data_IF_673196016463
#
_entry.id   IF_673196016463
#
_cell.length_a   1.000
_cell.length_b   1.000
_cell.length_c   1.000
_cell.angle_alpha   90.00
_cell.angle_beta   90.00
_cell.angle_gamma   90.00
#
_symmetry.space_group_name_H-M   'P 1'
#
loop_
_entity.id
_entity.type
_entity.pdbx_description
1 polymer ?
#
# COMPACT_ATOMS: atom_id res chain seq x y z
N UNK A 1 10.26 -5.16 25.89
CA UNK A 1 9.42 -5.30 24.60
C UNK A 1 8.85 -6.73 24.56
N UNK A 2 7.00 -6.44 24.68
CA UNK A 2 6.11 -7.34 24.53
C UNK A 2 6.53 -8.27 23.47
N UNK A 3 6.05 -9.41 23.68
CA UNK A 3 5.90 -10.37 22.50
C UNK A 3 5.62 -10.12 21.79
N UNK A 4 4.16 -9.56 22.26
CA UNK A 4 2.98 -9.37 21.44
C UNK A 4 3.08 -8.40 19.87
N UNK A 5 4.06 -7.52 20.44
CA UNK A 5 3.69 -6.14 19.95
C UNK A 5 4.93 -6.79 18.21
N UNK A 6 5.66 -7.38 18.33
CA UNK A 6 6.61 -7.86 17.41
C UNK A 6 5.93 -9.14 16.72
N UNK A 7 4.59 -9.69 17.33
CA UNK A 7 4.01 -10.33 16.42
C UNK A 7 2.76 -9.91 16.10
N UNK A 8 2.32 -8.49 16.41
CA UNK A 8 1.97 -7.49 15.44
C UNK A 8 2.86 -7.32 14.29
N UNK A 9 3.66 -6.61 14.00
CA UNK A 9 4.63 -6.45 13.42
C UNK A 9 5.43 -7.18 12.51
N UNK A 10 5.09 -8.68 13.22
CA UNK A 10 5.25 -9.43 11.79
C UNK A 10 3.76 -10.01 10.88
N UNK A 11 2.70 -9.90 11.81
CA UNK A 11 1.36 -9.65 10.93
C UNK A 11 1.67 -8.50 9.79
N UNK A 12 1.67 -7.48 10.18
CA UNK A 12 1.32 -6.30 9.40
C UNK A 12 2.73 -6.83 7.89
N UNK A 13 3.63 -7.51 8.72
CA UNK A 13 4.29 -7.26 7.38
C UNK A 13 3.79 -8.81 6.01
N UNK A 14 2.96 -9.60 6.87
CA UNK A 14 2.33 -10.73 6.22
C UNK A 14 1.65 -9.95 5.34
N UNK A 15 0.74 -9.45 5.54
CA UNK A 15 -0.38 -8.17 5.43
C UNK A 15 0.03 -7.70 4.31
N UNK A 16 1.43 -6.79 3.98
CA UNK A 16 1.74 -6.18 3.16
C UNK A 16 2.54 -7.20 2.02
N UNK A 17 2.78 -8.59 2.44
CA UNK A 17 3.06 -9.51 1.02
C UNK A 17 2.36 -9.65 0.30
N UNK A 18 1.12 -9.82 0.90
CA UNK A 18 -0.28 -10.02 0.38
C UNK A 18 -0.68 -9.19 -1.01
N UNK A 19 -0.71 -7.93 0.19
CA UNK A 19 -1.28 -6.53 -1.13
C UNK A 19 -0.02 -6.73 -2.16
N UNK A 20 1.21 -6.61 -1.58
CA UNK A 20 2.42 -6.70 -3.00
C UNK A 20 2.00 -7.94 -4.09
N UNK A 21 2.29 -8.84 -3.72
CA UNK A 21 1.55 -10.12 -4.20
C UNK A 21 0.72 -9.62 -5.31
N UNK A 22 -0.15 -9.35 -4.52
CA UNK A 22 -1.86 -9.25 -5.21
C UNK A 22 -2.09 -8.33 -6.51
N UNK A 23 -0.97 -6.89 -5.83
CA UNK A 23 -0.83 -5.73 -6.96
C UNK A 23 -0.46 -6.32 -8.08
N UNK A 24 1.21 -7.17 -7.97
CA UNK A 24 1.85 -7.73 -8.94
C UNK A 24 1.29 -8.00 -9.74
N UNK A 25 0.49 -9.53 -9.41
CA UNK A 25 0.19 -10.36 -10.14
C UNK A 25 -1.38 -9.09 -11.19
N UNK A 26 -1.53 -8.38 -11.31
CA UNK A 26 -2.64 -7.88 -11.66
C UNK A 26 -2.04 -6.94 -12.68
N UNK A 27 -0.51 -6.37 -11.94
CA UNK A 27 -0.33 -5.36 -13.20
C UNK A 27 0.71 -6.21 -13.71
N UNK A 28 1.32 -7.34 -13.84
CA UNK A 28 1.28 -8.58 -14.77
C UNK A 28 0.63 -8.87 -15.72
N UNK A 29 -0.77 -9.13 -15.07
CA UNK A 29 -1.90 -9.36 -16.61
C UNK A 29 -2.25 -8.33 -17.37
N UNK A 30 -2.05 -7.14 -16.68
CA UNK A 30 -2.29 -5.49 -17.89
C UNK A 30 -0.85 -5.61 -18.74
N UNK A 31 -0.04 -5.85 -18.28
CA UNK A 31 0.97 -6.03 -19.33
C UNK A 31 1.56 -6.89 -20.11
N UNK A 32 1.23 -8.03 -19.87
CA UNK A 32 0.98 -9.13 -20.55
C UNK A 32 -0.31 -8.87 -21.68
N UNK A 33 -1.61 -8.66 -21.69
CA UNK A 33 -2.41 -8.24 -22.71
C UNK A 33 -1.66 -7.33 -23.45
N UNK A 34 -1.26 -6.14 -23.07
CA UNK A 34 -0.89 -4.68 -23.69
C UNK A 34 0.58 -5.51 -24.92
N UNK A 35 1.27 -6.25 -24.56
CA UNK A 35 2.64 -6.60 -24.98
C UNK A 35 1.75 -7.71 -26.03
N UNK A 36 0.56 -8.67 -25.69
CA UNK A 36 0.46 -9.87 -26.82
C UNK A 36 -0.83 -8.68 -27.95
N UNK A 37 -0.85 -7.45 -27.39
CA UNK A 37 -2.13 -6.88 -28.60
C UNK A 37 -3.21 -7.31 -28.24
N UNK A 38 -3.85 -7.41 -26.91
CA UNK A 38 -5.06 -8.36 -27.10
C UNK A 38 -5.63 -7.30 -26.13
N UNK A 39 -7.06 -7.08 -25.66
CA UNK A 39 -7.68 -6.19 -25.55
C UNK A 39 -7.44 -6.69 -23.87
N UNK A 40 -6.72 -5.24 -23.18
CA UNK A 40 -6.28 -5.46 -21.83
C UNK A 40 -7.62 -4.73 -20.63
N UNK A 41 -9.07 -4.22 -21.50
CA UNK A 41 -9.69 -3.57 -20.10
C UNK A 41 -10.15 -5.22 -19.11
N UNK A 42 -10.62 -5.93 -19.24
CA UNK A 42 -10.49 -7.06 -18.79
C UNK A 42 -9.36 -7.29 -17.26
N UNK A 43 -8.31 -7.22 -17.33
CA UNK A 43 -7.10 -7.03 -16.80
C UNK A 43 -6.71 -5.47 -16.19
N UNK A 44 -7.50 -4.65 -16.65
CA UNK A 44 -7.15 -3.07 -15.99
C UNK A 44 -8.32 -3.05 -14.85
N UNK A 45 -9.59 -3.50 -15.66
CA UNK A 45 -10.74 -3.26 -14.29
C UNK A 45 -10.10 -4.61 -13.08
N UNK A 46 -10.25 -5.38 -13.57
CA UNK A 46 -9.31 -6.23 -12.07
C UNK A 46 -8.57 -5.68 -11.39
N UNK A 47 -7.49 -5.18 -11.86
CA UNK A 47 -6.32 -4.14 -11.05
C UNK A 47 -7.44 -2.91 -10.75
N UNK A 48 -8.11 -2.24 -11.16
CA UNK A 48 -8.63 -1.16 -10.14
C UNK A 48 -9.59 -1.59 -9.44
N UNK A 49 -10.37 -2.84 -9.42
CA UNK A 49 -11.32 -3.68 -8.37
C UNK A 49 -10.37 -3.64 -6.92
N UNK A 50 -9.34 -4.23 -7.09
CA UNK A 50 -8.44 -4.31 -5.99
C UNK A 50 -7.42 -3.47 -5.53
N UNK A 51 -7.32 -2.41 -6.32
CA UNK A 51 -6.50 -0.80 -6.13
C UNK A 51 -7.91 -0.51 -5.38
N UNK A 52 -9.23 -0.77 -5.51
CA UNK A 52 -10.29 0.38 -5.08
C UNK A 52 -10.91 -0.56 -3.57
N UNK A 53 -11.00 -1.71 -3.19
CA UNK A 53 -11.23 -2.66 -2.46
C UNK A 53 -10.18 -3.28 -1.50
N UNK A 54 -8.90 -3.06 -1.85
CA UNK A 54 -7.90 -3.58 -0.86
C UNK A 54 -7.12 -2.36 -0.92
N UNK A 55 -6.00 -2.03 -1.53
CA UNK A 55 -5.30 -1.64 -1.33
C UNK A 55 -5.50 0.23 -0.76
N UNK A 56 -6.10 0.47 -1.61
CA UNK A 56 -6.76 1.99 -1.17
C UNK A 56 -7.27 2.33 0.40
N UNK A 57 -8.48 1.21 0.23
CA UNK A 57 -8.81 0.95 2.11
C UNK A 57 -7.21 0.89 3.08
N UNK A 58 -6.79 -0.06 2.72
CA UNK A 58 -6.03 -0.47 3.54
C UNK A 58 -4.95 0.72 3.96
N UNK A 59 -4.47 1.54 3.04
CA UNK A 59 -3.71 2.84 2.68
C UNK A 59 -4.00 4.08 3.91
N UNK A 60 -5.53 3.92 3.41
CA UNK A 60 -6.51 5.04 4.66
C UNK A 60 -6.48 4.46 5.82
N UNK A 61 -6.56 2.95 6.22
CA UNK A 61 -6.30 2.48 7.32
C UNK A 61 -5.41 2.82 8.54
N UNK A 62 -4.19 3.43 7.58
CA UNK A 62 -2.72 3.14 8.21
C UNK A 62 -2.78 4.68 8.56
N UNK A 63 -3.38 5.19 7.90
CA UNK A 63 -3.54 6.76 8.01
C UNK A 63 -4.24 7.22 9.23
N UNK A 64 -4.88 6.35 9.75
CA UNK A 64 -5.80 7.25 11.05
C UNK A 64 -5.11 5.98 12.11
N UNK A 65 -4.58 5.13 11.74
CA UNK A 65 -4.29 4.17 12.74
C UNK A 65 -2.71 4.35 13.15
N UNK A 66 -1.80 3.77 12.03
CA UNK A 66 -0.57 3.98 12.56
C UNK A 66 0.40 5.07 12.43
N UNK A 67 0.04 5.84 11.71
CA UNK A 67 0.75 7.08 11.09
C UNK A 67 0.55 8.12 12.43
N UNK A 68 -0.97 8.04 12.99
CA UNK A 68 -0.69 9.55 14.52
C UNK A 68 0.18 8.57 15.32
N UNK A 69 0.60 7.63 15.00
CA UNK A 69 1.63 7.14 16.71
C UNK A 69 3.46 7.43 15.67
N UNK A 70 3.46 7.76 14.60
CA UNK A 70 4.77 7.83 13.68
C UNK A 70 4.89 9.40 13.26
N UNK A 71 3.86 10.24 13.65
CA UNK A 71 3.85 11.40 13.05
C UNK A 71 4.41 12.47 14.09
N UNK A 72 5.88 11.98 14.53
CA UNK A 72 6.19 12.01 15.75
C UNK A 72 7.75 12.35 16.19
N UNK A 73 8.35 12.85 16.43
CA UNK A 73 10.19 12.71 16.71
C UNK A 73 10.68 12.42 15.49
N UNK A 74 11.82 11.53 15.50
CA UNK A 74 12.65 11.23 14.04
C UNK A 74 11.61 11.21 12.88
N UNK A 75 10.20 10.27 13.07
CA UNK A 75 9.64 9.80 11.84
C UNK A 75 8.73 10.53 11.72
N UNK A 76 8.55 11.99 12.20
CA UNK A 76 7.70 12.69 11.68
C UNK A 76 7.85 12.84 10.02
N UNK A 77 8.92 13.21 9.60
CA UNK A 77 8.65 13.61 8.28
C UNK A 77 8.78 12.32 7.48
N UNK A 78 9.39 10.99 7.73
CA UNK A 78 8.98 9.95 6.73
C UNK A 78 7.39 9.86 6.60
N UNK A 79 6.63 9.83 7.69
CA UNK A 79 4.97 10.05 7.21
C UNK A 79 4.45 10.69 6.80
N UNK A 80 5.07 11.99 7.00
CA UNK A 80 4.23 12.89 5.95
C UNK A 80 4.88 12.78 4.57
N UNK A 81 5.74 12.19 4.17
CA UNK A 81 6.35 11.62 2.66
C UNK A 81 5.67 10.29 2.23
N UNK A 82 5.54 9.44 3.28
CA UNK A 82 4.57 8.18 3.03
C UNK A 82 2.65 8.70 2.79
N UNK A 83 2.65 9.73 3.64
CA UNK A 83 1.20 10.33 3.03
C UNK A 83 1.19 10.94 2.19
N UNK A 84 1.74 11.69 1.58
CA UNK A 84 2.19 11.94 0.27
C UNK A 84 2.43 11.33 -1.08
N UNK A 85 3.09 10.28 -0.71
CA UNK A 85 2.83 8.98 -1.68
C UNK A 85 1.44 8.63 -1.56
N UNK A 86 1.13 8.30 -0.38
CA UNK A 86 -0.83 7.64 -0.71
C UNK A 86 -1.26 8.73 -2.01
N UNK A 87 -0.91 10.18 -1.67
CA UNK A 87 -1.77 10.85 -2.74
C UNK A 87 -1.53 10.11 -4.30
N UNK A 88 -0.26 10.37 -4.29
CA UNK A 88 0.40 9.92 -6.04
C UNK A 88 0.20 9.00 -6.26
N UNK A 89 -0.09 7.78 -5.22
CA UNK A 89 -0.26 6.23 -5.87
C UNK A 89 -2.14 6.85 -6.50
N UNK A 90 -2.71 7.29 -5.44
CA UNK A 90 -4.24 7.93 -5.93
C UNK A 90 -4.28 8.29 -7.66
N UNK A 91 -3.16 9.31 -7.56
CA UNK A 91 -3.10 10.26 -8.85
C UNK A 91 -3.18 9.22 -9.87
N UNK A 92 -2.23 8.17 -9.88
CA UNK A 92 -1.92 7.30 -10.62
C UNK A 92 -3.30 6.14 -11.05
N UNK A 93 -3.73 5.71 -10.08
CA UNK A 93 -5.20 4.98 -9.79
C UNK A 93 -6.34 6.10 -10.88
N UNK A 94 -6.39 7.34 -10.65
CA UNK A 94 -7.15 8.13 -11.85
C UNK A 94 -6.01 8.03 -13.02
N UNK A 95 -5.12 8.22 -12.82
CA UNK A 95 -4.75 8.09 -14.43
C UNK A 95 -4.81 6.58 -15.33
N UNK A 96 -5.02 5.71 -14.29
CA UNK A 96 -5.34 4.03 -14.68
C UNK A 96 -6.71 4.24 -15.41
N UNK A 97 -7.42 4.90 -14.57
CA UNK A 97 -8.61 5.58 -14.93
C UNK A 97 -8.98 5.85 -16.30
N UNK A 98 -8.71 7.06 -16.62
CA UNK A 98 -8.15 7.76 -18.00
C UNK A 98 -7.59 7.70 -18.80
N UNK A 99 -7.00 6.26 -18.88
CA UNK A 99 -5.77 5.73 -19.76
C UNK A 99 -6.43 5.93 -20.97
N UNK A 100 -6.22 6.88 -22.12
CA UNK A 100 -6.55 6.99 -23.52
C UNK A 100 -6.26 5.52 -24.63
N UNK A 101 -5.06 5.02 -23.98
CA UNK A 101 -4.65 4.12 -24.66
C UNK A 101 -4.06 2.74 -23.62
N UNK A 102 -3.50 1.56 -24.44
CA UNK A 102 -2.96 0.44 -24.11
C UNK A 102 -1.82 0.61 -22.94
N UNK A 103 -0.60 1.78 -23.86
CA UNK A 103 0.10 2.26 -23.42
C UNK A 103 0.54 2.99 -22.47
N UNK A 104 0.10 3.53 -22.17
CA UNK A 104 -0.88 4.53 -21.08
C UNK A 104 -1.69 4.15 -19.62
N UNK A 105 -2.16 3.03 -20.10
CA UNK A 105 -2.87 1.97 -19.12
C UNK A 105 -1.75 1.29 -18.12
N UNK A 106 -0.96 0.25 -19.11
CA UNK A 106 0.55 0.01 -18.60
C UNK A 106 1.33 1.00 -17.88
N UNK A 107 1.85 1.69 -18.63
CA UNK A 107 2.44 2.80 -17.51
C UNK A 107 1.83 3.20 -16.52
N UNK A 108 0.71 3.27 -16.09
CA UNK A 108 -0.16 4.13 -15.13
C UNK A 108 0.28 2.74 -13.93
N UNK A 109 -0.06 1.53 -14.65
CA UNK A 109 -0.43 0.39 -13.53
C UNK A 109 1.55 0.05 -12.89
N UNK A 110 2.79 0.46 -13.66
CA UNK A 110 3.71 -0.27 -13.31
C UNK A 110 4.34 0.85 -12.81
N UNK A 111 3.70 2.46 -12.44
CA UNK A 111 4.23 3.20 -12.00
C UNK A 111 3.55 2.81 -10.35
N UNK A 112 2.29 2.74 -10.14
CA UNK A 112 1.64 2.20 -9.00
C UNK A 112 2.40 1.23 -8.51
N UNK A 113 2.90 -0.19 -8.98
CA UNK A 113 3.19 -1.15 -8.44
C UNK A 113 4.68 -0.80 -7.88
N UNK A 114 5.39 -0.08 -8.74
CA UNK A 114 6.81 0.39 -8.45
C UNK A 114 7.23 1.55 -6.70
N UNK A 115 5.69 2.34 -6.84
CA UNK A 115 6.08 3.37 -5.84
C UNK A 115 4.89 2.65 -4.46
N UNK A 116 4.18 1.90 -4.90
CA UNK A 116 3.95 0.67 -3.73
C UNK A 116 5.12 0.40 -3.06
N UNK A 117 5.71 -0.74 -4.08
CA UNK A 117 6.74 -1.77 -3.18
C UNK A 117 8.38 -0.69 -2.44
N UNK A 118 8.21 0.02 -2.94
CA UNK A 118 9.10 1.52 -2.22
C UNK A 118 8.46 1.95 -1.06
N UNK A 119 6.84 2.43 -1.33
CA UNK A 119 6.23 2.63 0.20
C UNK A 119 6.54 1.88 0.85
N UNK A 120 5.76 0.30 0.85
CA UNK A 120 6.08 -0.71 1.55
C UNK A 120 7.09 -0.75 2.86
N UNK A 121 8.77 -0.49 1.56
CA UNK A 121 9.99 -1.01 2.80
C UNK A 121 9.95 0.01 3.18
N UNK A 122 9.90 1.31 3.01
CA UNK A 122 9.33 2.35 4.37
C UNK A 122 8.92 1.79 5.60
N UNK A 123 7.46 1.40 5.28
CA UNK A 123 6.60 1.28 6.22
C UNK A 123 7.33 -0.07 6.91
N UNK A 124 7.65 -1.00 6.40
CA UNK A 124 8.54 -2.42 6.97
C UNK A 124 9.31 -2.18 7.85
N UNK A 125 10.38 -1.54 7.08
CA UNK A 125 11.82 -1.59 7.88
C UNK A 125 11.86 0.32 8.86
N UNK A 126 11.15 1.00 7.95
CA UNK A 126 11.72 2.31 9.14
C UNK A 126 11.12 2.58 9.81
N UNK A 127 9.72 2.60 9.66
CA UNK A 127 8.27 3.02 10.36
C UNK A 127 8.00 2.06 11.65
N UNK A 128 7.84 0.75 11.01
CA UNK A 128 7.63 -0.38 11.93
C UNK A 128 8.55 -0.35 13.41
N UNK A 129 9.79 -0.32 12.52
CA UNK A 129 11.20 -0.56 13.36
C UNK A 129 10.93 0.74 14.66
N UNK A 130 10.52 1.45 14.49
CA UNK A 130 10.62 2.95 14.92
C UNK A 130 9.35 2.73 16.09
N UNK A 131 8.04 2.03 15.96
CA UNK A 131 7.02 1.88 16.58
C UNK A 131 7.18 0.89 17.59
N UNK A 132 7.42 -0.39 16.81
CA UNK A 132 8.14 -1.46 18.02
C UNK A 132 8.92 -0.71 19.21
N UNK A 133 9.59 0.05 19.00
CA UNK A 133 10.96 0.45 19.84
C UNK A 133 10.38 1.81 20.72
N UNK A 134 9.47 1.85 20.49
CA UNK A 134 8.69 3.10 21.06
C UNK A 134 7.77 2.36 22.15
N UNK A 135 8.08 2.34 23.81
CA UNK A 135 7.43 2.04 24.87
C UNK A 135 5.77 2.63 24.75
N UNK A 136 5.93 3.69 24.58
CA UNK A 136 4.11 4.29 24.56
C UNK A 136 3.24 4.31 23.22
N UNK A 137 3.58 3.28 22.76
CA UNK A 137 2.74 2.78 21.39
C UNK A 137 2.75 0.98 21.73
N UNK A 138 1.63 0.54 21.71
CA UNK A 138 1.15 -0.72 21.42
C UNK A 138 0.64 -0.86 20.15
N UNK A 139 1.11 -1.50 19.43
CA UNK A 139 0.99 -2.28 18.27
C UNK A 139 0.30 -2.85 17.68
N UNK A 140 -0.29 -3.50 19.02
CA UNK A 140 -1.53 -4.85 19.11
C UNK A 140 -2.49 -3.82 18.97
N UNK A 141 -3.02 -2.74 19.97
CA UNK A 141 -3.99 -1.77 19.71
C UNK A 141 -4.53 -1.36 18.11
N UNK A 142 -2.75 -0.54 17.63
CA UNK A 142 -2.96 -0.10 16.48
C UNK A 142 -3.49 -0.86 15.25
N UNK A 143 -3.24 -2.41 15.91
CA UNK A 143 -3.20 -3.51 14.48
C UNK A 143 -5.18 -3.94 14.60
N UNK A 144 -5.66 -3.45 15.85
CA UNK A 144 -7.40 -4.06 16.20
C UNK A 144 -7.65 -3.10 15.35
N UNK A 145 -7.89 -1.25 15.77
CA UNK A 145 -7.88 -0.59 14.96
C UNK A 145 -8.16 -0.63 13.77
N UNK A 146 -6.71 -1.36 13.12
CA UNK A 146 -6.71 -1.11 11.70
C UNK A 146 -8.05 -2.35 11.12
N UNK A 147 -8.08 -3.10 11.65
CA UNK A 147 -8.99 -4.55 11.68
C UNK A 147 -10.42 -3.97 11.21
N UNK A 148 -10.81 -2.90 12.66
CA UNK A 148 -12.12 -2.56 12.37
C UNK A 148 -12.64 -1.36 11.19
N UNK A 149 -11.43 -0.91 10.81
CA UNK A 149 -11.39 -0.39 10.01
C UNK A 149 -11.54 -0.50 8.19
N UNK A 150 -11.09 -1.90 8.18
CA UNK A 150 -10.91 -2.35 6.48
C UNK A 150 -12.03 -3.49 6.52
N UNK A 151 -12.44 -4.44 7.63
CA UNK A 151 -13.38 -4.59 7.83
C UNK A 151 -13.07 -6.74 8.15
#
# INVERSE_FOLDING_TARGET
MSNQDGSSAAAIRAHHLELQEGLRERVLAVEAAVRAGRDHGPAQAALRTFLDTELLPHAAAEERTLYPAGARGDSALLVQAMVEEHHRIVAHVEALRSAPDSLAAATAAAAIEALFEAHLWKENELLLAVLVADPAVSLTELLAGMHELVG
#
